data_IF_188969098088
#
_entry.id   IF_188969098088
#
_cell.length_a   1.000
_cell.length_b   1.000
_cell.length_c   1.000
_cell.angle_alpha   90.00
_cell.angle_beta   90.00
_cell.angle_gamma   90.00
#
_symmetry.space_group_name_H-M   'P 1'
#
loop_
_entity.id
_entity.type
_entity.pdbx_description
1 polymer ?
#
# COMPACT_ATOMS: atom_id res chain seq x y z
N UNK A 1 -23.52 -1.37 -0.08
CA UNK A 1 -22.70 -1.40 1.24
C UNK A 1 -21.49 -0.73 0.89
N UNK A 2 -21.24 -0.24 2.40
CA UNK A 2 -20.63 1.71 1.89
C UNK A 2 -19.07 1.23 1.66
N UNK A 3 -17.87 1.64 0.94
CA UNK A 3 -16.75 1.50 0.89
C UNK A 3 -15.86 1.96 2.29
N UNK A 4 -16.73 2.80 2.75
CA UNK A 4 -16.51 4.01 4.13
C UNK A 4 -16.56 2.78 5.05
N UNK A 5 -17.73 1.80 5.46
CA UNK A 5 -17.47 0.77 6.27
C UNK A 5 -16.42 -0.28 6.50
N UNK A 6 -16.64 -0.45 4.61
CA UNK A 6 -14.99 -2.04 4.55
C UNK A 6 -14.05 -0.99 5.57
N UNK A 7 -13.46 0.25 4.72
CA UNK A 7 -12.54 0.68 5.05
C UNK A 7 -11.67 1.12 6.91
N UNK A 8 -13.11 1.34 7.58
CA UNK A 8 -13.52 1.82 8.58
C UNK A 8 -13.50 0.24 9.60
N UNK A 9 -13.17 -0.45 8.91
CA UNK A 9 -13.34 -2.25 9.12
C UNK A 9 -12.09 -2.58 9.28
N UNK A 10 -11.66 -2.54 7.96
CA UNK A 10 -10.10 -2.80 7.71
C UNK A 10 -8.77 -1.94 8.84
N UNK A 11 -9.13 -0.63 8.94
CA UNK A 11 -8.33 0.24 9.88
C UNK A 11 -8.55 -0.98 11.61
N UNK A 12 -9.53 -0.62 12.08
CA UNK A 12 -9.50 -1.55 13.50
C UNK A 12 -8.91 -2.93 13.38
N UNK A 13 -8.95 -3.63 12.22
CA UNK A 13 -7.85 -4.98 12.04
C UNK A 13 -6.55 -4.29 12.22
N UNK A 14 -6.07 -3.10 11.04
CA UNK A 14 -4.64 -3.16 11.24
C UNK A 14 -4.21 -2.38 12.47
N UNK A 15 -4.62 -1.56 13.37
CA UNK A 15 -4.82 -1.08 14.73
C UNK A 15 -4.87 -2.47 15.45
N UNK A 16 -5.55 -3.34 14.94
CA UNK A 16 -5.65 -4.48 15.82
C UNK A 16 -4.43 -5.35 16.46
N UNK A 17 -3.56 -5.63 15.20
CA UNK A 17 -2.87 -6.12 14.56
C UNK A 17 -1.28 -5.41 14.26
N UNK A 18 -1.26 -4.39 15.10
CA UNK A 18 0.19 -3.53 15.24
C UNK A 18 0.42 -3.34 13.84
N UNK A 19 -0.11 -2.88 12.87
CA UNK A 19 -0.01 -2.00 11.62
C UNK A 19 0.51 -3.98 10.59
N UNK A 20 0.28 -4.95 11.18
CA UNK A 20 0.51 -5.92 10.29
C UNK A 20 -0.44 -6.14 9.00
N UNK A 21 -0.37 -6.16 7.77
CA UNK A 21 -0.96 -6.28 6.78
C UNK A 21 -1.80 -7.25 6.55
N UNK A 22 -0.79 -8.64 6.33
CA UNK A 22 -1.50 -9.89 6.09
C UNK A 22 -2.02 -10.00 7.12
N UNK A 23 -2.10 -9.75 8.38
CA UNK A 23 -2.89 -10.27 9.87
C UNK A 23 -4.32 -9.35 9.73
N UNK A 24 -4.37 -8.37 9.18
CA UNK A 24 -5.32 -6.87 8.80
C UNK A 24 -6.42 -7.65 7.85
N UNK A 25 -5.69 -8.18 7.24
CA UNK A 25 -6.51 -8.73 5.72
C UNK A 25 -7.01 -9.75 6.12
N UNK A 26 -5.96 -10.79 6.80
CA UNK A 26 -6.94 -12.20 6.70
C UNK A 26 -7.95 -12.05 8.18
N UNK A 27 -7.71 -11.44 9.32
CA UNK A 27 -8.82 -10.75 9.84
C UNK A 27 -10.25 -9.99 9.22
N UNK A 28 -9.78 -9.34 8.29
CA UNK A 28 -10.75 -8.82 7.54
C UNK A 28 -11.71 -9.53 6.85
N UNK A 29 -11.26 -10.67 6.27
CA UNK A 29 -11.76 -12.08 5.97
C UNK A 29 -12.54 -12.81 6.35
N UNK A 30 -11.68 -13.45 7.17
CA UNK A 30 -11.60 -14.78 7.64
C UNK A 30 -12.45 -14.47 9.68
N UNK A 31 -12.20 -12.85 9.83
CA UNK A 31 -12.33 -12.68 11.00
C UNK A 31 -10.93 -13.02 12.47
N UNK A 32 -10.90 -11.52 12.91
CA UNK A 32 -10.05 -11.66 14.05
C UNK A 32 -10.15 -13.06 14.75
N UNK A 33 -11.15 -13.35 15.35
CA UNK A 33 -10.90 -14.68 16.08
C UNK A 33 -9.91 -15.62 15.83
N UNK A 34 -10.42 -16.31 14.54
CA UNK A 34 -9.38 -17.12 13.41
C UNK A 34 -8.42 -17.25 12.99
N UNK A 35 -7.74 -15.43 12.97
CA UNK A 35 -6.56 -15.20 12.61
C UNK A 35 -5.68 -15.35 14.42
N UNK A 36 -6.38 -15.03 15.73
CA UNK A 36 -6.20 -15.43 16.83
C UNK A 36 -6.09 -16.82 17.07
N UNK A 37 -7.19 -17.48 16.70
CA UNK A 37 -6.89 -18.93 16.98
C UNK A 37 -6.10 -19.40 16.57
N UNK A 38 -5.76 -19.67 15.33
CA UNK A 38 -4.39 -20.05 14.36
C UNK A 38 -2.73 -18.99 14.60
N UNK A 39 -2.40 -18.11 15.43
CA UNK A 39 -1.47 -17.15 15.64
C UNK A 39 -0.76 -16.70 14.17
N UNK A 40 -2.04 -16.69 13.02
CA UNK A 40 -1.66 -16.32 12.10
C UNK A 40 -2.89 -16.14 11.13
N UNK A 41 -2.22 -16.03 9.70
CA UNK A 41 -2.84 -16.66 8.74
C UNK A 41 -3.92 -17.91 8.65
N UNK A 42 -5.12 -18.21 8.99
CA UNK A 42 -5.41 -19.39 9.04
C UNK A 42 -5.33 -19.90 7.95
N UNK A 43 -5.78 -21.18 8.05
CA UNK A 43 -5.44 -22.16 7.03
C UNK A 43 -6.71 -22.75 5.98
N UNK A 44 -7.44 -21.61 5.97
CA UNK A 44 -8.37 -21.43 4.99
C UNK A 44 -7.88 -21.08 3.61
N UNK A 45 -8.33 -21.84 2.99
CA UNK A 45 -7.61 -21.84 1.09
C UNK A 45 -8.15 -20.28 0.63
N UNK A 46 -9.70 -19.97 0.56
CA UNK A 46 -10.00 -18.60 0.60
C UNK A 46 -9.33 -17.29 0.85
N UNK A 47 -9.34 -17.45 2.15
CA UNK A 47 -8.38 -16.47 3.07
C UNK A 47 -6.76 -16.26 2.41
N UNK A 48 -6.01 -17.61 2.48
CA UNK A 48 -5.23 -17.49 1.57
C UNK A 48 -4.81 -16.52 0.63
N UNK A 49 -5.51 -17.05 -0.55
CA UNK A 49 -5.74 -16.45 -1.69
C UNK A 49 -5.68 -14.82 -1.31
N UNK A 50 -7.14 -14.63 -0.72
CA UNK A 50 -7.19 -13.23 -0.50
C UNK A 50 -6.06 -12.51 -0.21
N UNK A 51 -5.61 -12.63 0.82
CA UNK A 51 -4.22 -12.08 1.50
C UNK A 51 -2.95 -12.11 0.78
N UNK A 52 -3.14 -13.54 -0.34
CA UNK A 52 -1.46 -13.27 -1.02
C UNK A 52 -2.37 -12.71 -2.37
N UNK A 53 -3.53 -12.34 -2.93
CA UNK A 53 -3.94 -11.59 -4.04
C UNK A 53 -3.65 -9.80 -4.15
N UNK A 54 -4.36 -9.18 -2.56
CA UNK A 54 -3.71 -7.75 -2.14
C UNK A 54 -3.05 -7.52 -1.76
N UNK A 55 -1.84 -8.37 -1.22
CA UNK A 55 -0.57 -8.26 -0.84
C UNK A 55 0.30 -8.20 -2.25
N UNK A 56 0.03 -8.50 -3.65
CA UNK A 56 0.79 -8.55 -4.84
C UNK A 56 0.43 -7.30 -5.16
N UNK A 57 -1.13 -6.96 -5.32
CA UNK A 57 -1.42 -5.63 -6.45
C UNK A 57 -0.98 -4.99 -5.48
N UNK A 58 -0.73 -4.94 -4.08
CA UNK A 58 -0.25 -3.90 -3.17
C UNK A 58 1.56 -3.54 -3.54
N UNK A 59 2.00 -4.19 -3.06
CA UNK A 59 3.41 -4.11 -3.67
C UNK A 59 3.79 -3.85 -5.47
N UNK A 60 3.19 -4.26 -5.99
CA UNK A 60 3.14 -3.42 -7.56
C UNK A 60 2.39 -2.17 -7.50
N UNK A 61 1.23 -1.92 -6.78
CA UNK A 61 0.80 -0.41 -6.63
C UNK A 61 2.31 0.27 -5.64
N UNK A 62 3.01 -0.38 -4.60
CA UNK A 62 4.20 0.56 -4.37
C UNK A 62 5.11 0.85 -5.43
N UNK A 63 5.53 -0.25 -6.13
CA UNK A 63 6.76 0.03 -7.03
C UNK A 63 6.63 0.84 -7.94
N UNK A 64 5.26 1.13 -8.49
CA UNK A 64 4.46 1.92 -10.01
C UNK A 64 4.86 3.32 -9.08
N UNK A 65 4.65 3.49 -8.11
CA UNK A 65 4.36 4.84 -7.15
C UNK A 65 6.07 5.20 -7.16
N UNK A 66 6.56 4.68 -6.50
CA UNK A 66 8.50 4.44 -6.41
C UNK A 66 8.89 5.08 -7.66
N UNK A 67 8.39 4.22 -9.18
CA UNK A 67 8.89 4.42 -10.23
C UNK A 67 8.48 5.85 -10.64
N UNK A 68 7.31 6.38 -10.58
CA UNK A 68 6.95 7.71 -11.06
C UNK A 68 7.69 8.78 -10.59
N UNK A 69 7.51 8.13 -9.21
CA UNK A 69 8.62 9.61 -8.43
C UNK A 69 9.89 9.99 -8.48
N UNK A 70 10.21 8.72 -8.68
CA UNK A 70 12.04 8.87 -9.32
C UNK A 70 11.76 9.72 -10.65
N UNK A 71 11.05 9.35 -11.43
CA UNK A 71 11.02 10.15 -12.67
C UNK A 71 11.12 11.16 -12.97
N UNK A 72 9.88 11.86 -11.94
CA UNK A 72 9.01 12.85 -11.25
C UNK A 72 10.51 14.20 -10.68
N UNK A 73 11.40 13.42 -9.78
CA UNK A 73 12.37 14.01 -9.42
C UNK A 73 13.30 13.94 -9.97
N UNK A 74 13.76 13.30 -11.25
CA UNK A 74 14.62 13.41 -12.05
C UNK A 74 14.32 13.64 -13.20
N UNK A 75 13.47 14.87 -13.51
CA UNK A 75 13.20 15.22 -14.23
C UNK A 75 12.64 17.01 -13.87
N UNK A 76 13.34 17.64 -12.87
CA UNK A 76 13.22 19.00 -11.66
C UNK A 76 14.34 19.02 -11.73
N UNK A 77 15.73 18.32 -11.69
CA UNK A 77 16.93 18.70 -11.35
C UNK A 77 17.81 18.64 -12.80
N UNK A 78 16.95 18.38 -13.61
CA UNK A 78 17.97 18.72 -15.19
C UNK A 78 17.42 20.44 -15.28
N UNK A 79 17.79 21.25 -14.90
CA UNK A 79 17.39 22.51 -15.49
C UNK A 79 18.54 22.51 -17.27
N UNK A 80 17.91 22.31 -18.45
CA UNK A 80 18.38 22.21 -19.61
C UNK A 80 19.50 23.32 -19.33
N UNK A 81 21.16 22.86 -19.86
CA UNK A 81 22.27 24.03 -19.81
C UNK A 81 22.30 25.10 -20.28
N UNK A 82 20.92 25.45 -21.14
CA UNK A 82 20.67 26.80 -21.87
C UNK A 82 19.89 27.86 -20.96
N UNK A 83 19.37 27.34 -19.57
CA UNK A 83 18.98 28.74 -18.88
C UNK A 83 20.04 29.53 -18.58
N UNK A 84 20.99 29.32 -18.75
CA UNK A 84 22.03 30.56 -18.42
C UNK A 84 22.07 31.96 -19.03
N UNK A 85 21.02 32.18 -20.11
CA UNK A 85 21.01 33.52 -21.04
C UNK A 85 20.35 34.52 -20.85
N UNK A 86 18.88 34.14 -19.59
CA UNK A 86 17.44 35.34 -20.18
C UNK A 86 17.50 36.06 -18.48
N UNK A 87 18.19 35.92 -17.60
CA UNK A 87 18.51 36.93 -16.44
C UNK A 87 19.78 37.50 -16.08
N UNK A 88 20.12 38.76 -16.48
CA UNK A 88 20.81 39.66 -16.06
C UNK A 88 21.81 40.46 -17.18
N UNK A 89 20.99 41.39 -17.58
CA UNK A 89 21.38 42.68 -17.86
C UNK A 89 20.51 43.35 -17.20
N UNK A 90 20.74 44.35 -16.72
CA UNK A 90 20.80 45.94 -16.10
C UNK A 90 21.87 46.60 -17.08
#
# INVERSE_FOLDING_TARGET
QNIRGGVKYLSRQLERFRGDKQLALAAYNAGPGAVLKHDGVPPYRETQNYVGSIMEEYNRLQKRRSTIKLSSLSRKSTLPDDFHIFWGKK
#
